data_IF_046387286897
#
_entry.id   IF_046387286897
#
_cell.length_a   1.000
_cell.length_b   1.000
_cell.length_c   1.000
_cell.angle_alpha   90.00
_cell.angle_beta   90.00
_cell.angle_gamma   90.00
#
_symmetry.space_group_name_H-M   'P 1'
#
loop_
_entity.id
_entity.type
_entity.pdbx_description
1 polymer ?
#
# COMPACT_ATOMS: atom_id res chain seq x y z
N UNK A 1 -4.43 -8.16 6.84
CA UNK A 1 -4.23 -6.88 6.71
C UNK A 1 -5.50 -5.98 7.03
N UNK A 2 -4.78 -4.36 7.84
CA UNK A 2 -5.54 -3.83 8.25
C UNK A 2 -6.04 -2.47 7.64
N UNK A 3 -7.20 -1.89 7.56
CA UNK A 3 -7.38 -0.50 6.73
C UNK A 3 -7.13 0.82 8.52
N UNK A 4 -6.03 1.02 8.21
CA UNK A 4 -5.18 2.29 9.15
C UNK A 4 -5.67 3.75 8.82
N UNK A 5 -5.81 4.19 8.05
CA UNK A 5 -6.42 5.25 7.86
C UNK A 5 -6.97 5.70 5.79
N UNK A 6 -8.26 6.30 5.77
CA UNK A 6 -8.73 6.37 4.77
C UNK A 6 -8.29 8.48 4.58
N UNK A 7 -7.99 8.62 3.48
CA UNK A 7 -7.80 10.16 3.06
C UNK A 7 -8.36 10.41 2.24
N UNK A 8 -9.11 11.23 1.34
CA UNK A 8 -9.21 12.16 0.45
C UNK A 8 -8.57 13.39 0.29
N UNK A 9 -8.42 13.75 -0.72
CA UNK A 9 -7.92 14.91 -1.09
C UNK A 9 -8.54 15.83 -2.74
N UNK A 10 -9.12 16.49 -1.96
CA UNK A 10 -9.60 17.55 -3.71
C UNK A 10 -8.61 18.43 -4.16
N UNK A 11 -8.29 18.16 -5.38
CA UNK A 11 -7.55 19.14 -6.11
C UNK A 11 -7.93 20.25 -6.87
N UNK A 12 -9.08 19.78 -7.61
CA UNK A 12 -9.24 20.74 -8.01
C UNK A 12 -11.41 20.62 -7.82
N UNK A 13 -11.90 21.18 -8.52
CA UNK A 13 -13.71 21.10 -8.20
C UNK A 13 -13.89 19.62 -8.97
N UNK A 14 -13.64 19.78 -9.70
CA UNK A 14 -14.09 18.52 -10.53
C UNK A 14 -12.67 17.03 -10.33
N UNK A 15 -11.75 16.78 -9.57
CA UNK A 15 -11.04 15.63 -9.48
C UNK A 15 -10.81 15.99 -7.98
N UNK A 16 -10.74 14.60 -7.16
CA UNK A 16 -10.86 14.37 -6.01
C UNK A 16 -10.04 12.87 -5.99
N UNK A 17 -8.92 12.71 -5.04
CA UNK A 17 -8.37 11.64 -5.33
C UNK A 17 -8.70 10.97 -3.96
N UNK A 18 -8.88 9.63 -3.67
CA UNK A 18 -8.69 9.00 -2.63
C UNK A 18 -7.89 7.94 -2.57
N UNK A 19 -7.18 7.59 -0.93
CA UNK A 19 -6.30 7.48 -0.66
C UNK A 19 -6.90 6.59 0.73
N UNK A 20 -6.28 5.27 0.84
CA UNK A 20 -6.17 4.59 1.67
C UNK A 20 -5.11 3.62 2.03
N UNK A 21 -4.77 3.66 3.09
CA UNK A 21 -3.31 2.95 3.85
C UNK A 21 -4.26 1.92 4.22
N UNK A 22 -3.28 0.42 3.87
CA UNK A 22 -3.22 -0.95 4.65
C UNK A 22 -2.16 -0.85 5.16
N UNK A 23 -2.18 -1.74 6.65
CA UNK A 23 -1.35 -2.13 7.46
C UNK A 23 -1.76 -3.62 6.86
N UNK A 24 -0.27 -4.38 6.17
CA UNK A 24 -0.39 -5.95 5.73
C UNK A 24 0.72 -6.68 6.44
N UNK A 25 0.47 -7.54 7.13
CA UNK A 25 1.52 -8.36 8.24
C UNK A 25 1.68 -9.85 7.32
N UNK A 26 2.40 -10.43 6.52
CA UNK A 26 2.83 -11.01 5.62
C UNK A 26 4.14 -11.82 6.14
N UNK A 27 4.29 -13.18 5.93
CA UNK A 27 5.24 -13.62 5.59
C UNK A 27 5.85 -14.26 4.33
N UNK A 28 7.22 -13.06 3.51
CA UNK A 28 7.59 -13.42 2.67
C UNK A 28 8.99 -14.14 2.04
N UNK A 29 9.26 -14.52 0.89
CA UNK A 29 10.56 -15.26 0.38
C UNK A 29 10.51 -14.56 -0.49
N UNK A 30 11.51 -13.50 -0.64
CA UNK A 30 12.29 -12.86 -1.74
C UNK A 30 13.22 -13.58 -3.04
N UNK A 31 13.53 -13.73 -3.99
CA UNK A 31 14.55 -14.28 -4.58
C UNK A 31 14.66 -13.21 -5.63
N UNK A 32 15.87 -12.83 -6.24
CA UNK A 32 16.16 -11.90 -7.09
C UNK A 32 16.06 -13.08 -8.32
N UNK A 33 15.57 -12.53 -9.72
CA UNK A 33 15.50 -13.10 -11.14
C UNK A 33 17.23 -13.71 -11.14
N UNK A 34 17.45 -15.15 -11.52
CA UNK A 34 18.44 -15.79 -11.76
C UNK A 34 19.42 -16.15 -10.08
N UNK A 35 18.82 -15.90 -9.02
CA UNK A 35 19.52 -16.73 -7.82
C UNK A 35 18.43 -17.63 -7.24
N UNK A 36 18.66 -18.85 -6.98
CA UNK A 36 17.80 -19.43 -5.99
C UNK A 36 17.35 -19.01 -4.65
N UNK A 37 15.60 -18.67 -4.45
CA UNK A 37 15.76 -18.49 -3.05
C UNK A 37 16.29 -19.48 -2.06
N UNK A 38 17.46 -19.36 -1.30
CA UNK A 38 18.39 -19.94 -0.17
C UNK A 38 17.48 -19.65 1.15
N UNK A 39 16.82 -18.96 1.01
CA UNK A 39 16.20 -18.08 2.91
C UNK A 39 15.16 -18.87 3.18
N UNK A 40 15.17 -18.47 4.54
CA UNK A 40 13.28 -18.92 4.68
C UNK A 40 12.79 -17.81 4.82
N UNK A 41 11.51 -17.83 4.61
CA UNK A 41 10.52 -17.00 4.95
C UNK A 41 10.26 -15.47 5.97
N UNK A 42 10.75 -14.40 5.84
CA UNK A 42 10.60 -13.65 6.53
C UNK A 42 9.19 -13.17 6.85
N UNK A 43 9.39 -12.45 7.96
CA UNK A 43 8.08 -11.33 8.41
C UNK A 43 8.30 -10.11 8.17
N UNK A 44 7.55 -9.57 7.04
CA UNK A 44 7.52 -8.84 7.02
C UNK A 44 5.84 -7.51 7.28
N UNK A 45 6.07 -6.35 8.17
CA UNK A 45 5.04 -5.41 8.36
C UNK A 45 5.03 -4.56 7.42
N UNK A 46 4.11 -4.22 6.06
CA UNK A 46 4.53 -2.88 4.96
C UNK A 46 2.84 -2.16 5.59
N UNK A 47 3.18 -0.84 5.31
CA UNK A 47 1.77 0.33 4.95
C UNK A 47 2.01 0.22 3.33
N UNK A 48 0.93 -0.14 3.00
CA UNK A 48 0.22 -0.14 1.32
C UNK A 48 -0.47 0.87 1.36
N UNK A 49 -0.32 1.70 0.35
CA UNK A 49 -1.02 3.03 0.28
C UNK A 49 -2.00 2.57 -1.51
N UNK A 50 -3.07 2.88 -1.18
CA UNK A 50 -4.16 2.52 -2.14
C UNK A 50 -4.63 4.07 -2.84
N UNK A 51 -4.26 4.05 -4.14
CA UNK A 51 -5.65 5.23 -4.63
C UNK A 51 -6.38 4.99 -5.76
N UNK A 52 -7.42 5.75 -5.58
CA UNK A 52 -8.40 5.97 -6.60
C UNK A 52 -8.77 7.25 -7.17
N UNK A 53 -9.16 7.62 -8.21
CA UNK A 53 -10.08 9.07 -8.47
C UNK A 53 -11.23 9.01 -7.89
N UNK A 54 -11.55 9.68 -7.07
CA UNK A 54 -13.45 9.09 -6.51
C UNK A 54 -14.22 10.14 -7.42
N UNK A 55 -13.74 10.90 -8.29
CA UNK A 55 -14.84 11.81 -9.26
C UNK A 55 -15.23 10.75 -10.40
N UNK A 56 -14.64 10.27 -10.32
CA UNK A 56 -14.48 8.79 -11.53
C UNK A 56 -14.70 7.85 -10.76
N UNK A 57 -16.18 6.97 -11.38
CA UNK A 57 -16.52 5.55 -10.83
C UNK A 57 -15.88 4.55 -11.90
N UNK A 58 -15.28 4.89 -12.89
CA UNK A 58 -14.70 3.82 -13.30
C UNK A 58 -12.96 3.70 -13.21
N UNK A 59 -12.10 4.38 -12.00
CA UNK A 59 -10.99 4.61 -11.38
C UNK A 59 -10.95 3.41 -10.73
N UNK A 60 -10.14 2.22 -11.23
CA UNK A 60 -9.84 1.09 -10.52
C UNK A 60 -8.55 1.52 -9.63
N UNK A 61 -8.95 0.90 -7.82
CA UNK A 61 -7.84 0.95 -6.97
C UNK A 61 -6.02 0.36 -8.01
N UNK A 62 -5.21 1.11 -7.48
CA UNK A 62 -4.20 1.03 -7.66
C UNK A 62 -3.22 0.82 -6.74
N UNK A 63 -1.99 0.60 -6.65
CA UNK A 63 -1.29 0.64 -5.67
C UNK A 63 -0.46 2.36 -5.99
N UNK A 64 -0.33 2.93 -4.82
CA UNK A 64 -0.24 4.87 -5.43
C UNK A 64 1.40 4.48 -4.84
N UNK A 65 1.89 3.72 -3.56
CA UNK A 65 3.21 3.89 -2.93
C UNK A 65 2.89 2.91 -1.60
N UNK A 66 4.36 3.17 -0.44
CA UNK A 66 4.31 2.27 0.25
C UNK A 66 4.70 3.73 1.27
N UNK A 67 4.67 3.24 2.75
CA UNK A 67 4.86 4.01 3.78
C UNK A 67 6.59 3.40 3.86
N UNK A 68 6.98 4.26 4.68
CA UNK A 68 7.77 4.01 5.78
C UNK A 68 7.33 3.55 6.84
N UNK A 69 7.63 2.29 7.83
CA UNK A 69 7.34 1.94 9.03
C UNK A 69 7.52 3.10 9.91
N UNK A 70 5.73 3.17 10.62
CA UNK A 70 5.69 4.52 11.29
C UNK A 70 6.53 4.27 12.92
N UNK A 71 6.69 4.95 13.84
CA UNK A 71 7.62 5.35 14.41
C UNK A 71 7.01 4.38 15.71
N UNK A 72 5.52 4.38 15.90
CA UNK A 72 4.91 4.15 17.00
C UNK A 72 4.20 2.29 16.76
N UNK A 73 5.07 1.70 15.70
CA UNK A 73 4.77 0.49 15.32
C UNK A 73 6.07 -0.18 15.01
N UNK A 74 6.89 0.17 15.92
CA UNK A 74 8.51 -0.58 16.07
C UNK A 74 8.31 -0.66 17.37
#
# INVERSE_FOLDING_TARGET
>A
AEVVQIRCGRLTTDFCIGQVVVRVDQEQLVAAAGKKAAGKAVHVTEYVVFQRVVSDPSSPWSIYGKLAVPQWDK
#
